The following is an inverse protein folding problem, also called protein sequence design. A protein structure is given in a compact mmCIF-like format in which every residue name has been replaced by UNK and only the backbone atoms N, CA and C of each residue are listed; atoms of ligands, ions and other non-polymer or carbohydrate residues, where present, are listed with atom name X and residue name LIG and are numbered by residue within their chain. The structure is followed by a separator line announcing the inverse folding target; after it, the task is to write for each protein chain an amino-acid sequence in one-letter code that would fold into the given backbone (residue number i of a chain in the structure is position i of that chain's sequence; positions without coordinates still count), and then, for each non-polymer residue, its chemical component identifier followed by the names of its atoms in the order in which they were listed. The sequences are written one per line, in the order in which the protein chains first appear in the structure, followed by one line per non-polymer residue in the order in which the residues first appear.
data_IF_467396789583
#
_entry.id   IF_467396789583
#
_cell.length_a   1.000
_cell.length_b   1.000
_cell.length_c   1.000
_cell.angle_alpha   90.00
_cell.angle_beta   90.00
_cell.angle_gamma   90.00
#
_symmetry.space_group_name_H-M   'P 1'
#
loop_
_entity.id
_entity.type
_entity.pdbx_description
1 polymer ?
#
# COMPACT_ATOMS: atom_id res chain seq x y z
N UNK A 1 -49.77 29.93 21.89
CA UNK A 1 -48.50 29.14 20.95
C UNK A 1 -48.11 28.01 21.37
N UNK A 2 -48.65 26.90 21.32
CA UNK A 2 -48.67 25.43 21.85
C UNK A 2 -49.48 24.64 21.02
N UNK A 3 -49.09 24.23 19.91
CA UNK A 3 -49.16 22.93 18.97
C UNK A 3 -48.58 23.33 17.68
N UNK A 4 -47.60 23.53 17.43
CA UNK A 4 -46.63 23.53 16.46
C UNK A 4 -45.55 22.76 16.70
N UNK A 5 -45.43 22.23 17.87
CA UNK A 5 -43.98 21.08 17.97
C UNK A 5 -44.51 19.53 17.71
N UNK A 6 -45.35 19.03 17.68
CA UNK A 6 -45.70 17.58 17.74
C UNK A 6 -45.87 16.95 16.12
N UNK A 7 -45.51 17.82 15.06
CA UNK A 7 -46.17 16.95 14.07
C UNK A 7 -44.74 16.65 13.05
N UNK A 8 -44.09 17.34 13.54
CA UNK A 8 -42.30 17.09 13.08
C UNK A 8 -42.06 15.38 13.44
N UNK A 9 -42.34 15.45 14.43
CA UNK A 9 -41.29 14.28 14.87
C UNK A 9 -42.17 12.76 14.82
N UNK A 10 -43.43 12.86 14.10
CA UNK A 10 -43.78 11.57 13.53
C UNK A 10 -43.52 11.16 12.05
N UNK A 11 -42.80 12.08 11.19
CA UNK A 11 -42.63 12.15 10.22
C UNK A 11 -41.10 11.34 10.02
N UNK A 12 -40.35 11.40 11.10
CA UNK A 12 -38.95 10.44 10.97
C UNK A 12 -39.23 8.88 11.61
N UNK A 13 -40.11 8.39 12.05
CA UNK A 13 -40.34 7.18 12.56
C UNK A 13 -41.22 6.53 11.38
N UNK A 14 -41.45 6.57 10.33
CA UNK A 14 -42.19 5.96 9.17
C UNK A 14 -41.63 5.07 8.30
N UNK A 15 -39.64 5.20 8.45
CA UNK A 15 -39.20 4.36 7.60
C UNK A 15 -38.94 2.87 7.96
N UNK A 16 -38.80 2.17 8.98
CA UNK A 16 -38.33 1.08 9.47
C UNK A 16 -39.68 -0.24 9.40
N UNK A 17 -38.96 -0.99 8.62
CA UNK A 17 -39.62 -2.09 7.89
C UNK A 17 -40.94 -2.07 7.48
N UNK A 18 -41.09 -2.33 6.17
CA UNK A 18 -41.48 -3.34 5.13
C UNK A 18 -40.78 -4.02 4.18
N UNK A 19 -40.21 -5.34 4.38
CA UNK A 19 -40.66 -6.39 3.49
C UNK A 19 -40.12 -6.67 2.65
N UNK A 20 -38.55 -7.72 2.06
CA UNK A 20 -38.65 -8.27 0.81
C UNK A 20 -38.03 -7.31 -0.71
N UNK A 21 -36.71 -6.85 -0.52
CA UNK A 21 -35.90 -7.13 -1.84
C UNK A 21 -34.64 -6.85 -1.38
N UNK A 22 -33.38 -7.77 -1.20
CA UNK A 22 -32.16 -7.38 -1.70
C UNK A 22 -31.38 -7.13 -2.69
N UNK A 23 -31.39 -6.19 -2.65
CA UNK A 23 -30.08 -5.68 -3.62
C UNK A 23 -29.69 -3.82 -3.13
N UNK A 24 -29.28 -3.43 -1.72
CA UNK A 24 -28.08 -2.48 -1.56
C UNK A 24 -27.50 -2.00 -3.28
N UNK A 25 -28.21 -1.31 -3.54
CA UNK A 25 -27.25 -0.63 -5.05
C UNK A 25 -25.75 -0.65 -4.73
N UNK A 26 -25.33 -1.56 -4.87
CA UNK A 26 -23.44 -1.36 -5.33
C UNK A 26 -22.69 0.01 -6.50
N UNK A 27 -21.99 0.62 -6.25
CA UNK A 27 -21.52 1.20 -6.89
C UNK A 27 -19.83 1.39 -6.60
N UNK A 28 -19.35 1.84 -8.01
CA UNK A 28 -17.51 1.44 -8.24
C UNK A 28 -17.51 3.11 -8.14
N UNK A 29 -16.59 3.75 -8.18
CA UNK A 29 -15.85 4.82 -8.20
C UNK A 29 -14.93 4.96 -9.73
N UNK A 30 -15.55 5.82 -10.17
CA UNK A 30 -15.27 6.24 -11.77
C UNK A 30 -14.73 7.53 -11.95
N UNK A 31 -14.13 8.67 -12.85
CA UNK A 31 -14.11 9.60 -13.14
C UNK A 31 -14.76 10.30 -13.48
N UNK A 32 -15.08 11.48 -12.33
CA UNK A 32 -16.24 12.75 -11.81
C UNK A 32 -17.60 12.06 -11.31
N UNK A 33 -17.49 10.96 -11.04
CA UNK A 33 -18.12 10.49 -10.08
C UNK A 33 -18.55 8.96 -9.62
N UNK A 34 -19.45 8.56 -9.61
CA UNK A 34 -19.97 6.85 -8.95
C UNK A 34 -20.47 6.07 -10.28
N UNK A 35 -20.44 4.96 -10.94
CA UNK A 35 -21.36 3.88 -11.89
C UNK A 35 -21.59 2.70 -10.81
N UNK A 36 -23.11 2.41 -11.40
CA UNK A 36 -24.18 1.65 -10.51
C UNK A 36 -23.34 0.22 -11.52
N UNK A 37 -23.06 -0.56 -10.11
CA UNK A 37 -22.30 -2.14 -10.78
C UNK A 37 -23.65 -3.16 -10.95
N UNK A 38 -23.26 -3.50 -11.86
CA UNK A 38 -24.16 -4.97 -11.92
C UNK A 38 -23.90 -6.47 -11.34
N UNK A 39 -24.18 -6.69 -10.57
CA UNK A 39 -23.77 -7.68 -9.81
C UNK A 39 -24.67 -8.79 -10.00
N UNK A 40 -23.51 -9.97 -10.64
CA UNK A 40 -24.25 -10.94 -11.01
C UNK A 40 -24.57 -12.32 -9.74
N UNK A 41 -26.21 -11.95 -9.67
CA UNK A 41 -26.73 -12.71 -8.64
C UNK A 41 -27.21 -14.17 -9.10
N UNK A 42 -26.77 -14.63 -10.31
CA UNK A 42 -27.37 -15.80 -10.87
C UNK A 42 -26.53 -16.76 -11.38
N UNK A 43 -25.23 -16.02 -11.20
CA UNK A 43 -23.94 -17.68 -11.62
C UNK A 43 -23.51 -17.93 -10.16
N UNK A 44 -23.62 -18.79 -10.07
CA UNK A 44 -22.64 -19.62 -8.82
C UNK A 44 -21.47 -19.21 -7.89
N UNK A 45 -21.00 -19.09 -7.15
CA UNK A 45 -19.69 -18.54 -6.88
C UNK A 45 -18.58 -18.98 -7.16
N UNK A 46 -18.66 -19.94 -7.06
CA UNK A 46 -17.46 -21.12 -7.75
C UNK A 46 -17.29 -20.97 -9.21
N UNK A 47 -18.07 -20.65 -10.15
CA UNK A 47 -17.81 -20.57 -11.62
C UNK A 47 -18.07 -19.12 -11.65
N UNK A 48 -18.33 -18.08 -11.20
CA UNK A 48 -17.91 -16.92 -10.44
C UNK A 48 -16.53 -16.84 -10.43
N UNK A 49 -15.99 -17.49 -9.60
CA UNK A 49 -14.10 -17.75 -9.21
C UNK A 49 -13.24 -18.07 -10.25
N UNK A 50 -14.04 -18.92 -10.67
CA UNK A 50 -13.17 -19.59 -12.11
C UNK A 50 -12.94 -18.31 -13.08
N UNK A 51 -13.46 -17.52 -13.31
CA UNK A 51 -13.55 -16.34 -14.27
C UNK A 51 -12.15 -15.00 -13.66
N UNK A 52 -11.89 -15.47 -12.92
CA UNK A 52 -10.23 -15.08 -12.63
C UNK A 52 -9.25 -15.66 -13.55
N UNK A 53 -9.16 -16.23 -13.71
CA UNK A 53 -7.70 -16.82 -14.28
C UNK A 53 -7.70 -16.00 -16.00
N UNK A 54 -9.49 -15.93 -16.13
CA UNK A 54 -9.27 -15.04 -17.71
C UNK A 54 -8.73 -13.54 -17.54
N UNK A 55 -8.46 -13.23 -18.80
CA UNK A 55 -7.68 -11.41 -19.36
C UNK A 55 -9.17 -11.00 -18.41
N UNK A 56 -8.43 -10.07 -17.18
CA UNK A 56 -8.94 -8.75 -16.58
C UNK A 56 -7.95 -7.46 -16.59
N UNK A 57 -8.50 -6.37 -16.62
CA UNK A 57 -7.67 -5.32 -16.31
C UNK A 57 -8.64 -4.50 -14.87
N UNK A 58 -7.97 -4.15 -14.24
CA UNK A 58 -8.66 -3.14 -12.86
C UNK A 58 -9.11 -1.85 -14.23
N UNK A 59 -10.40 -1.69 -13.52
CA UNK A 59 -11.00 -0.27 -13.96
C UNK A 59 -10.29 1.15 -13.79
N UNK A 60 -10.76 1.88 -14.92
CA UNK A 60 -9.96 3.64 -14.55
C UNK A 60 -10.96 4.08 -13.52
N UNK A 61 -10.55 4.85 -12.31
CA UNK A 61 -11.08 5.05 -11.52
C UNK A 61 -11.18 6.69 -11.52
N UNK A 62 -10.20 7.51 -12.64
CA UNK A 62 -9.73 8.06 -13.09
C UNK A 62 -9.06 8.82 -11.64
N UNK A 63 -8.91 8.20 -10.19
CA UNK A 63 -7.80 8.88 -9.60
C UNK A 63 -6.55 7.91 -9.18
N UNK A 64 -5.67 8.39 -9.43
CA UNK A 64 -4.37 7.14 -9.39
C UNK A 64 -4.04 6.29 -7.62
N UNK A 65 -4.92 6.56 -7.19
CA UNK A 65 -4.56 6.34 -5.83
C UNK A 65 -5.97 4.96 -5.53
N UNK A 66 -7.16 5.24 -5.93
CA UNK A 66 -8.05 4.28 -5.64
C UNK A 66 -7.84 3.06 -6.66
N UNK A 67 -8.40 1.81 -6.53
CA UNK A 67 -8.49 0.43 -6.96
C UNK A 67 -9.79 1.01 -7.85
N UNK A 68 -9.35 0.54 -9.08
CA UNK A 68 -10.78 0.42 -9.72
C UNK A 68 -11.19 -1.36 -9.64
N UNK A 69 -12.14 -1.71 -9.15
CA UNK A 69 -12.21 -3.31 -8.78
C UNK A 69 -13.10 -3.95 -10.51
N UNK A 70 -13.62 -5.12 -11.02
CA UNK A 70 -14.21 -5.38 -11.95
C UNK A 70 -15.66 -5.44 -11.28
N UNK A 71 -16.43 -5.41 -12.54
CA UNK A 71 -18.29 -5.79 -12.12
C UNK A 71 -17.98 -7.67 -11.73
N UNK A 72 -16.81 -8.11 -12.29
CA UNK A 72 -16.88 -9.93 -11.42
C UNK A 72 -16.14 -9.82 -10.08
N UNK A 73 -15.54 -9.15 -9.82
CA UNK A 73 -15.00 -8.24 -8.71
C UNK A 73 -16.19 -8.26 -7.50
N UNK A 74 -16.85 -7.38 -7.66
CA UNK A 74 -17.78 -7.23 -7.03
C UNK A 74 -18.87 -8.26 -6.91
N UNK A 75 -19.21 -8.86 -8.32
CA UNK A 75 -20.12 -10.34 -8.20
C UNK A 75 -20.00 -11.05 -6.52
N UNK A 76 -18.80 -11.23 -6.99
CA UNK A 76 -17.95 -12.25 -6.11
C UNK A 76 -18.17 -11.69 -4.37
N UNK A 77 -17.55 -10.68 -4.66
CA UNK A 77 -17.17 -9.47 -2.91
C UNK A 77 -18.79 -9.16 -2.78
N UNK A 78 -20.05 -9.09 -3.17
CA UNK A 78 -21.26 -9.28 -3.05
C UNK A 78 -21.72 -10.47 -1.85
N UNK A 79 -20.75 -11.66 -1.86
CA UNK A 79 -21.26 -13.08 -1.35
C UNK A 79 -20.29 -12.91 0.24
N UNK A 80 -19.85 -11.52 0.38
CA UNK A 80 -19.07 -11.63 1.61
C UNK A 80 -17.92 -12.13 1.84
N UNK A 81 -18.42 -13.15 3.19
CA UNK A 81 -17.27 -14.06 4.18
C UNK A 81 -17.41 -15.45 3.07
N UNK A 82 -18.63 -15.37 2.86
CA UNK A 82 -18.67 -16.49 2.34
C UNK A 82 -18.04 -16.98 1.00
N UNK A 83 -16.93 -15.54 0.16
CA UNK A 83 -16.50 -16.36 -1.10
C UNK A 83 -15.01 -15.94 -0.24
N UNK A 84 -14.93 -16.14 1.23
CA UNK A 84 -13.61 -15.84 0.97
C UNK A 84 -12.51 -17.29 1.36
N UNK A 85 -13.77 -18.24 1.83
CA UNK A 85 -13.02 -19.62 1.45
C UNK A 85 -12.99 -20.18 0.15
N UNK A 86 -13.75 -19.97 -0.76
CA UNK A 86 -13.61 -20.46 -2.16
C UNK A 86 -12.56 -19.87 -2.58
N UNK A 87 -12.30 -18.47 -2.12
CA UNK A 87 -10.97 -17.43 -3.08
C UNK A 87 -10.05 -18.23 -2.17
N UNK A 88 -9.94 -18.58 -1.58
CA UNK A 88 -8.60 -18.67 -0.83
C UNK A 88 -8.35 -20.76 -1.85
N UNK A 89 -9.42 -21.32 -1.49
CA UNK A 89 -9.24 -22.92 -1.81
C UNK A 89 -8.76 -22.74 -3.92
N UNK A 90 -9.41 -22.15 -4.52
CA UNK A 90 -9.20 -21.39 -5.80
C UNK A 90 -7.68 -20.81 -6.12
N UNK A 91 -7.27 -19.77 -5.07
CA UNK A 91 -5.89 -19.44 -5.02
C UNK A 91 -4.83 -20.25 -4.74
N UNK A 92 -4.84 -21.45 -4.02
CA UNK A 92 -3.83 -22.37 -3.93
C UNK A 92 -4.13 -23.69 -5.04
N UNK A 93 -5.06 -23.80 -6.06
CA UNK A 93 -4.92 -24.47 -6.84
C UNK A 93 -4.90 -24.12 -8.25
N UNK A 94 -5.20 -22.46 -8.64
CA UNK A 94 -4.73 -21.93 -9.94
C UNK A 94 -3.22 -21.80 -9.91
N UNK A 95 -2.69 -22.09 -10.80
CA UNK A 95 -1.50 -21.83 -11.89
C UNK A 95 -0.95 -20.32 -12.41
N UNK A 96 -2.39 -19.71 -12.43
CA UNK A 96 -1.86 -18.04 -13.20
C UNK A 96 -2.19 -16.88 -12.36
N UNK A 97 -1.07 -16.09 -12.55
CA UNK A 97 -0.83 -14.73 -12.31
C UNK A 97 -2.04 -13.81 -11.70
N UNK A 98 -2.75 -13.92 -13.01
CA UNK A 98 -4.08 -13.25 -13.31
C UNK A 98 -5.33 -13.67 -11.64
N UNK A 99 -5.38 -15.39 -11.67
CA UNK A 99 -6.40 -15.50 -10.76
C UNK A 99 -5.69 -15.17 -9.25
N UNK A 100 -4.70 -15.30 -9.05
CA UNK A 100 -3.99 -14.96 -8.31
C UNK A 100 -4.26 -13.48 -7.61
N UNK A 101 -4.49 -12.82 -8.49
CA UNK A 101 -4.16 -11.13 -8.20
C UNK A 101 -5.56 -10.95 -8.20
N UNK A 102 -6.22 -11.41 -9.00
CA UNK A 102 -7.70 -11.79 -8.83
C UNK A 102 -8.45 -12.21 -7.64
N UNK A 103 -8.04 -13.11 -6.94
CA UNK A 103 -8.50 -13.59 -5.47
C UNK A 103 -7.97 -12.28 -4.58
N UNK A 104 -6.84 -11.56 -4.58
CA UNK A 104 -6.24 -10.44 -3.70
C UNK A 104 -6.69 -9.26 -3.55
N UNK A 105 -7.40 -8.82 -4.77
CA UNK A 105 -7.90 -7.76 -4.97
C UNK A 105 -9.74 -7.87 -4.61
N UNK A 106 -10.00 -9.09 -4.84
CA UNK A 106 -11.80 -9.50 -3.96
C UNK A 106 -11.25 -9.78 -3.04
N UNK A 107 -10.04 -10.79 -2.41
CA UNK A 107 -10.29 -10.47 -0.37
C UNK A 107 -9.81 -8.87 -0.08
N UNK A 108 -9.31 -8.32 -1.06
CA UNK A 108 -9.55 -6.45 -0.69
C UNK A 108 -10.54 -5.73 -0.75
N UNK A 109 -11.15 -6.03 -1.59
CA UNK A 109 -12.72 -5.59 -1.81
C UNK A 109 -13.58 -6.04 -0.78
N UNK A 110 -13.82 -7.10 -0.38
CA UNK A 110 -14.71 -8.19 0.79
C UNK A 110 -14.23 -7.41 1.88
N UNK A 111 -12.56 -7.31 2.54
CA UNK A 111 -12.17 -6.54 3.46
C UNK A 111 -12.53 -5.21 3.59
N UNK A 112 -13.02 -4.01 2.67
CA UNK A 112 -13.40 -2.92 3.22
C UNK A 112 -15.05 -2.55 2.65
N UNK A 113 -15.43 -3.89 2.54
CA UNK A 113 -17.17 -3.92 2.36
C UNK A 113 -17.39 -3.34 1.31
N UNK A 114 -16.60 -3.51 0.09
CA UNK A 114 -17.04 -2.54 -1.36
C UNK A 114 -17.30 -0.96 -0.83
N UNK A 115 -16.83 -0.63 0.13
CA UNK A 115 -16.94 0.88 -0.03
C UNK A 115 -15.59 1.52 0.10
N UNK A 116 -15.45 2.11 -0.63
CA UNK A 116 -14.24 2.94 -1.09
C UNK A 116 -14.64 4.54 -0.78
N UNK A 117 -13.95 4.79 0.79
CA UNK A 117 -14.39 5.93 1.28
C UNK A 117 -13.31 6.92 1.45
N UNK A 118 -13.30 8.22 0.97
CA UNK A 118 -12.74 9.58 1.41
C UNK A 118 -11.47 9.55 0.57
N UNK A 119 -10.33 10.21 0.10
CA UNK A 119 -9.55 10.38 -0.63
C UNK A 119 -7.81 9.72 -0.32
N UNK A 120 -8.22 9.11 1.01
CA UNK A 120 -7.13 8.34 1.57
C UNK A 120 -6.80 7.12 1.87
N UNK A 121 -8.16 6.44 2.31
CA UNK A 121 -8.38 5.58 3.58
C UNK A 121 -9.38 4.12 2.66
N UNK A 122 -8.69 3.16 2.40
CA UNK A 122 -9.69 2.19 2.39
C UNK A 122 -9.62 1.14 3.43
N UNK A 123 -10.58 1.52 4.32
CA UNK A 123 -10.09 0.87 5.95
C UNK A 123 -11.05 -0.16 5.48
N UNK A 124 -10.42 -1.46 6.51
CA UNK A 124 -10.88 -2.74 6.91
C UNK A 124 -11.76 -2.85 7.31
N UNK A 125 -12.87 -3.49 7.63
CA UNK A 125 -13.69 -3.71 8.24
C UNK A 125 -14.51 -5.33 8.33
N UNK A 126 -13.87 -5.96 7.44
CA UNK A 126 -13.87 -7.08 7.77
C UNK A 126 -12.24 -8.02 8.41
N UNK A 127 -12.46 -8.17 8.93
CA UNK A 127 -11.44 -8.66 9.79
C UNK A 127 -10.35 -10.36 9.19
N UNK A 128 -11.44 -11.37 8.79
CA UNK A 128 -11.87 -12.67 8.05
C UNK A 128 -10.80 -12.39 6.95
N UNK A 129 -10.91 -11.10 6.22
CA UNK A 129 -10.87 -11.06 4.61
C UNK A 129 -8.67 -10.39 5.00
N UNK A 130 -8.81 -9.54 5.80
CA UNK A 130 -7.67 -8.84 5.85
C UNK A 130 -6.92 -9.96 6.74
N UNK A 131 -7.19 -10.94 7.51
CA UNK A 131 -6.30 -12.04 8.13
C UNK A 131 -6.19 -13.10 7.51
N UNK A 132 -6.87 -13.28 6.16
CA UNK A 132 -6.64 -13.82 4.99
C UNK A 132 -5.24 -13.58 3.93
N UNK A 133 -5.11 -11.89 3.86
CA UNK A 133 -4.40 -11.17 2.75
C UNK A 133 -3.13 -11.54 3.42
N UNK A 134 -3.23 -11.17 4.67
CA UNK A 134 -1.93 -11.65 5.91
C UNK A 134 -0.75 -12.60 5.52
N UNK A 135 -1.86 -13.67 5.39
CA UNK A 135 -1.24 -15.50 4.80
C UNK A 135 -0.26 -14.88 3.23
N UNK A 136 -0.69 -14.38 2.89
CA UNK A 136 -0.02 -14.34 1.46
C UNK A 136 1.31 -13.20 1.33
N UNK A 137 1.44 -13.08 2.88
CA UNK A 137 2.83 -12.05 2.66
C UNK A 137 3.59 -13.36 2.99
N UNK A 138 3.44 -14.20 3.50
CA UNK A 138 5.08 -15.30 2.85
C UNK A 138 5.25 -15.85 1.44
N UNK A 139 4.15 -15.42 0.81
CA UNK A 139 4.02 -16.04 -0.47
C UNK A 139 5.27 -15.89 -1.12
N UNK A 140 6.26 -17.09 -1.48
CA UNK A 140 7.97 -17.05 -2.63
C UNK A 140 7.43 -16.02 -3.69
N UNK A 141 6.58 -16.16 -4.47
CA UNK A 141 6.05 -15.22 -5.41
C UNK A 141 6.20 -13.61 -5.09
N UNK A 142 7.19 -13.27 -5.52
CA UNK A 142 7.32 -11.49 -5.20
C UNK A 142 6.23 -10.70 -5.32
N UNK A 143 5.45 -11.00 -6.18
CA UNK A 143 4.68 -10.17 -7.74
C UNK A 143 3.21 -10.11 -6.05
N UNK A 144 2.94 -11.34 -5.62
CA UNK A 144 2.05 -11.91 -4.49
C UNK A 144 2.10 -10.82 -3.14
N UNK A 145 3.70 -11.62 -2.84
CA UNK A 145 3.71 -10.99 -2.08
C UNK A 145 3.80 -9.20 -1.40
N UNK A 146 4.14 -8.68 -2.90
CA UNK A 146 4.10 -7.50 -2.83
C UNK A 146 2.58 -6.82 -3.25
N UNK A 147 1.99 -7.17 -3.70
CA UNK A 147 0.49 -6.59 -3.25
C UNK A 147 -0.40 -7.19 -2.63
N UNK A 148 0.02 -7.61 -1.76
CA UNK A 148 -0.60 -8.08 -0.33
C UNK A 148 -0.16 -7.34 0.75
N UNK A 149 1.08 -6.95 0.47
CA UNK A 149 1.39 -5.87 1.70
C UNK A 149 0.73 -4.31 1.19
N UNK A 150 0.93 -4.26 -0.21
CA UNK A 150 0.40 -3.25 -1.15
C UNK A 150 -1.07 -2.85 -0.87
N UNK A 151 -1.97 -3.84 -0.32
CA UNK A 151 -3.05 -4.08 -0.32
C UNK A 151 -3.64 -3.79 1.47
N UNK A 152 -3.06 -4.30 2.09
CA UNK A 152 -2.74 -4.56 3.51
C UNK A 152 -2.40 -2.59 4.14
N UNK A 153 -1.41 -2.41 3.49
CA UNK A 153 -0.56 -1.11 4.03
C UNK A 153 -1.66 0.15 3.59
N UNK A 154 -2.40 0.19 2.91
CA UNK A 154 -3.91 0.98 2.52
C UNK A 154 -4.72 1.12 4.20
N UNK A 155 -4.94 0.52 5.18
CA UNK A 155 -5.11 0.62 6.17
C UNK A 155 -4.97 0.09 7.09
N UNK A 156 -3.23 0.85 7.44
CA UNK A 156 -2.67 -0.09 8.01
C UNK A 156 -2.63 -0.69 9.62
N UNK A 157 -2.94 -1.92 10.40
CA UNK A 157 -3.10 -2.28 11.44
C UNK A 157 -1.75 -2.81 12.02
N UNK A 158 -1.94 -2.05 13.70
CA UNK A 158 -0.95 -2.76 14.49
C UNK A 158 -0.34 -4.07 14.52
N UNK A 159 -1.89 -4.72 14.27
CA UNK A 159 -1.84 -6.12 14.74
C UNK A 159 -0.71 -6.84 13.74
N UNK A 160 -0.40 -6.10 12.62
CA UNK A 160 0.25 -6.80 11.37
C UNK A 160 1.78 -6.87 11.49
N UNK A 161 1.86 -5.75 12.49
CA UNK A 161 3.40 -5.80 12.70
C UNK A 161 4.59 -7.16 12.64
N UNK A 162 3.83 -7.59 13.89
CA UNK A 162 4.51 -8.88 14.41
C UNK A 162 4.59 -10.10 13.08
N UNK A 163 3.60 -9.79 12.35
CA UNK A 163 3.58 -10.59 10.88
C UNK A 163 4.53 -10.05 10.00
N UNK A 164 4.14 -9.09 9.64
CA UNK A 164 5.38 -8.49 8.60
C UNK A 164 6.83 -8.59 8.55
N UNK A 165 7.10 -8.26 10.31
CA UNK A 165 8.55 -8.57 11.47
C UNK A 165 8.98 -10.08 10.68
N UNK A 166 8.33 -11.03 10.89
CA UNK A 166 8.85 -12.84 10.95
C UNK A 166 8.34 -12.79 9.47
N UNK A 167 7.64 -12.47 8.23
CA UNK A 167 8.37 -12.40 7.14
C UNK A 167 9.47 -11.75 6.15
N UNK A 168 9.50 -10.19 7.09
CA UNK A 168 10.67 -10.17 6.66
C UNK A 168 12.42 -10.61 6.99
N UNK A 169 11.82 -11.23 8.25
CA UNK A 169 13.11 -11.89 8.52
C UNK A 169 13.20 -13.66 8.10
N UNK A 170 12.26 -14.08 7.45
CA UNK A 170 12.40 -14.74 6.39
C UNK A 170 12.28 -14.89 4.98
N UNK A 171 12.09 -13.99 4.52
CA UNK A 171 12.66 -13.17 3.92
C UNK A 171 13.90 -13.71 2.66
N UNK A 172 14.05 -14.49 1.93
CA UNK A 172 15.45 -14.61 1.01
C UNK A 172 15.40 -13.57 -0.19
N UNK A 173 14.75 -13.35 -0.73
CA UNK A 173 14.84 -12.13 -1.01
C UNK A 173 15.03 -10.54 -0.63
N UNK A 174 15.46 -9.60 -1.65
CA UNK A 174 15.15 -8.26 -1.01
C UNK A 174 13.95 -7.76 -0.12
N UNK A 175 14.05 -7.25 0.64
CA UNK A 175 12.46 -6.63 1.68
C UNK A 175 12.29 -5.55 1.42
N UNK A 176 12.41 -4.97 0.53
CA UNK A 176 11.53 -3.50 0.12
C UNK A 176 10.56 -2.84 0.41
N UNK A 177 9.62 -3.77 -0.04
CA UNK A 177 8.13 -3.93 0.12
C UNK A 177 7.66 -4.32 1.68
N UNK A 178 8.12 -4.84 2.19
CA UNK A 178 8.26 -4.75 3.60
C UNK A 178 9.13 -3.35 4.42
N UNK A 179 10.15 -3.17 4.27
CA UNK A 179 10.66 -2.23 4.79
C UNK A 179 9.97 -0.86 4.99
N UNK A 180 9.31 -0.55 3.47
CA UNK A 180 8.69 0.79 2.90
C UNK A 180 7.46 0.92 3.59
N UNK A 181 6.51 -0.34 3.56
CA UNK A 181 5.46 -0.38 4.24
C UNK A 181 5.54 -0.17 5.81
N UNK A 182 6.55 -1.01 6.07
CA UNK A 182 6.27 -0.48 7.95
C UNK A 182 6.73 0.83 8.12
N UNK A 183 7.14 1.60 7.51
CA UNK A 183 7.07 3.17 7.69
C UNK A 183 5.89 3.52 8.06
N UNK A 184 4.39 3.06 7.41
CA UNK A 184 3.32 3.46 7.88
C UNK A 184 2.82 2.82 8.67
N UNK A 185 3.11 1.58 9.30
CA UNK A 185 2.66 1.03 10.61
C UNK A 185 3.06 1.76 11.86
N UNK A 186 4.37 2.02 11.79
CA UNK A 186 5.29 2.41 12.72
C UNK A 186 5.95 4.05 12.06
N UNK A 187 4.84 4.76 12.08
CA UNK A 187 4.91 6.82 12.00
C UNK A 187 6.37 6.94 13.21
N UNK A 188 6.01 6.96 14.23
CA UNK A 188 7.14 7.24 15.30
C UNK A 188 8.31 6.50 16.12
N UNK A 189 9.46 6.61 15.73
CA UNK A 189 10.50 5.88 16.15
C UNK A 189 10.77 5.01 15.27
N UNK A 190 10.67 4.86 14.07
CA UNK A 190 10.96 4.00 13.00
C UNK A 190 12.77 4.01 13.00
N UNK A 191 13.21 2.85 12.40
CA UNK A 191 14.49 3.00 12.46
C UNK A 191 15.30 3.12 11.69
N UNK A 192 14.71 3.40 9.99
CA UNK A 192 15.24 4.49 9.22
C UNK A 192 14.38 5.44 9.10
N UNK A 193 14.24 6.17 8.11
CA UNK A 193 13.60 7.87 8.11
C UNK A 193 14.18 8.77 8.91
N UNK A 194 15.03 8.71 10.21
CA UNK A 194 14.76 9.44 11.43
C UNK A 194 15.47 10.75 11.02
N UNK A 195 15.28 12.02 11.81
CA UNK A 195 15.24 13.29 11.55
C UNK A 195 16.49 13.65 11.18
N UNK A 196 16.76 14.09 10.19
CA UNK A 196 17.90 14.62 9.21
C UNK A 196 18.57 16.00 10.06
N UNK A 197 19.30 16.52 10.41
CA UNK A 197 19.89 18.28 11.22
C UNK A 197 19.18 19.39 10.15
N UNK A 198 18.84 19.88 10.28
CA UNK A 198 18.28 21.31 9.37
C UNK A 198 19.63 21.90 8.85
N UNK A 199 20.39 21.80 9.30
CA UNK A 199 21.41 22.88 8.50
C UNK A 199 22.18 21.99 7.74
N UNK A 200 22.01 20.09 7.81
CA UNK A 200 21.77 19.71 6.14
C UNK A 200 21.73 19.32 5.51
N UNK A 201 20.01 19.17 5.70
CA UNK A 201 18.96 19.31 4.76
C UNK A 201 18.79 20.34 4.25
N UNK A 202 18.92 22.15 4.29
CA UNK A 202 19.05 22.89 3.53
C UNK A 202 20.31 23.11 2.74
N UNK A 203 21.12 22.33 2.79
CA UNK A 203 22.14 21.89 1.58
C UNK A 203 21.75 21.75 0.42
N UNK A 204 22.13 22.87 -0.60
CA UNK A 204 21.55 22.49 -2.19
C UNK A 204 22.73 21.37 -2.62
N UNK A 205 22.22 20.77 -3.38
CA UNK A 205 22.91 19.72 -3.97
C UNK A 205 22.51 19.97 -5.49
N UNK A 206 23.15 20.02 -6.76
CA UNK A 206 23.46 19.87 -8.02
C UNK A 206 23.60 18.84 -8.51
N UNK A 207 22.40 18.25 -9.75
CA UNK A 207 22.50 17.01 -10.48
C UNK A 207 22.33 17.45 -11.97
N UNK A 208 22.52 16.17 -12.27
CA UNK A 208 22.28 16.63 -14.04
C UNK A 208 21.25 15.20 -14.03
N UNK A 209 19.85 15.81 -13.94
CA UNK A 209 19.19 14.62 -14.99
C UNK A 209 19.52 14.86 -16.53
N UNK A 210 19.63 14.06 -17.80
CA UNK A 210 19.05 14.23 -18.83
C UNK A 210 17.94 15.14 -18.91
N UNK A 211 17.42 15.61 -20.37
CA UNK A 211 16.62 17.21 -20.54
C UNK A 211 14.87 16.00 -20.96
N UNK A 212 15.44 14.59 -20.98
CA UNK A 212 13.75 13.96 -21.40
C UNK A 212 13.66 12.53 -20.38
N UNK A 213 12.42 12.40 -20.36
CA UNK A 213 11.64 11.46 -19.59
C UNK A 213 11.92 10.63 -18.84
N UNK A 214 11.21 10.34 -17.73
CA UNK A 214 11.16 9.64 -16.97
C UNK A 214 12.76 8.44 -16.57
N UNK A 215 13.90 8.98 -16.31
CA UNK A 215 15.03 8.34 -16.34
C UNK A 215 15.09 7.48 -15.17
N UNK A 216 15.43 6.14 -15.70
CA UNK A 216 15.87 5.19 -14.45
C UNK A 216 17.29 5.96 -13.87
N UNK A 217 18.14 6.36 -14.32
CA UNK A 217 19.13 7.60 -14.09
C UNK A 217 18.95 8.18 -13.14
N UNK A 218 17.49 8.63 -12.72
CA UNK A 218 17.25 9.70 -11.68
C UNK A 218 17.80 9.49 -10.13
N UNK A 219 17.32 8.53 -10.02
CA UNK A 219 18.11 7.93 -8.40
C UNK A 219 19.94 7.87 -8.01
N UNK A 220 20.15 6.84 -8.79
CA UNK A 220 22.00 7.05 -9.20
C UNK A 220 22.50 8.51 -9.76
N UNK A 221 21.91 9.15 -10.33
CA UNK A 221 22.65 10.39 -10.36
C UNK A 221 22.60 11.54 -8.75
N UNK A 222 21.23 11.50 -8.62
CA UNK A 222 21.33 12.22 -7.12
C UNK A 222 22.23 11.38 -6.61
N UNK A 223 22.55 9.91 -5.79
CA UNK A 223 23.15 9.72 -4.88
C UNK A 223 24.39 10.01 -5.28
N UNK A 224 25.11 9.53 -6.84
CA UNK A 224 25.94 10.25 -7.10
C UNK A 224 26.49 11.75 -6.63
N UNK A 225 25.30 12.43 -6.97
CA UNK A 225 25.79 14.14 -6.71
C UNK A 225 25.98 14.13 -5.10
N UNK A 226 25.17 13.24 -4.06
CA UNK A 226 25.07 13.50 -3.16
C UNK A 226 26.58 13.23 -2.48
N UNK A 227 27.21 12.44 -3.01
CA UNK A 227 28.61 11.45 -2.40
C UNK A 227 29.49 12.77 -2.76
N UNK A 228 28.97 13.22 -4.04
CA UNK A 228 30.77 14.66 -4.14
C UNK A 228 30.57 15.21 -3.10
N UNK A 229 29.46 15.97 -2.85
CA UNK A 229 28.99 17.17 -2.30
C UNK A 229 29.11 17.29 -0.67
N UNK A 230 28.51 15.97 -0.06
CA UNK A 230 28.27 15.65 1.34
C UNK A 230 29.19 14.46 1.67
N UNK A 231 30.10 13.84 1.27
CA UNK A 231 31.13 13.46 1.58
C UNK A 231 31.15 12.69 3.25
N UNK A 232 31.70 13.97 3.82
CA UNK A 232 32.05 14.00 5.23
C UNK A 232 30.51 13.88 5.76
N UNK A 233 29.27 14.04 5.20
CA UNK A 233 28.04 13.90 6.51
C UNK A 233 27.10 12.97 5.80
N UNK A 234 27.17 12.29 5.05
CA UNK A 234 26.52 11.95 4.21
C UNK A 234 27.38 10.28 3.61
N UNK A 235 26.93 9.39 4.42
CA UNK A 235 27.34 7.91 3.59
C UNK A 235 26.74 7.14 3.07
N UNK A 236 26.76 6.82 1.71
CA UNK A 236 26.17 5.79 0.80
C UNK A 236 26.94 5.14 0.13
N UNK A 237 25.68 3.37 0.74
CA UNK A 237 25.86 2.31 0.53
C UNK A 237 26.95 1.40 -0.87
N UNK A 238 27.98 1.07 -1.25
CA UNK A 238 28.24 1.20 -2.59
C UNK A 238 27.22 0.25 -2.91
N UNK A 239 27.03 -1.17 -2.65
CA UNK A 239 26.05 -2.33 -3.27
C UNK A 239 24.75 -1.17 -3.90
N UNK A 240 24.40 0.08 -3.39
CA UNK A 240 22.91 0.78 -4.25
C UNK A 240 23.33 1.01 -5.96
N UNK A 241 24.92 1.17 -6.04
CA UNK A 241 24.77 1.63 -7.30
C UNK A 241 24.76 0.18 -7.87
N UNK A 242 24.87 -0.86 -8.12
CA UNK A 242 24.70 -2.11 -8.23
C UNK A 242 23.17 -3.05 -8.47
N UNK A 243 22.55 -1.73 -7.42
CA UNK A 243 20.97 -2.16 -7.57
C UNK A 243 20.20 -1.36 -8.87
N UNK A 244 19.31 -2.18 -9.69
CA UNK A 244 18.70 -0.95 -9.98
C UNK A 244 17.16 -0.38 -10.00
N UNK A 245 17.73 1.03 -9.45
CA UNK A 245 17.33 1.87 -8.18
C UNK A 245 16.42 2.63 -9.66
N UNK A 246 14.93 2.22 -10.12
CA UNK A 246 14.12 3.05 -10.99
C UNK A 246 13.38 3.58 -10.18
N UNK A 247 13.74 4.81 -10.24
CA UNK A 247 12.74 5.70 -9.70
C UNK A 247 11.96 6.71 -11.10
N UNK A 248 11.17 7.47 -11.14
CA UNK A 248 9.98 7.99 -11.92
C UNK A 248 10.36 9.28 -11.58
N UNK A 249 11.16 10.33 -12.37
CA UNK A 249 10.65 11.83 -12.01
C UNK A 249 10.65 12.34 -13.58
N UNK A 250 9.74 12.96 -13.83
CA UNK A 250 9.09 13.48 -15.29
C UNK A 250 9.56 15.02 -15.13
N UNK A 251 10.50 15.32 -14.13
CA UNK A 251 10.72 16.89 -14.37
C UNK A 251 12.22 17.31 -13.94
N UNK A 252 12.62 18.21 -14.94
CA UNK A 252 14.25 18.26 -14.96
C UNK A 252 14.82 19.13 -13.88
N UNK A 253 14.78 18.85 -12.85
CA UNK A 253 15.63 19.65 -12.00
C UNK A 253 16.99 19.10 -11.65
N UNK A 254 17.79 20.24 -12.23
CA UNK A 254 19.32 20.35 -12.06
C UNK A 254 19.58 20.90 -10.35
N UNK A 255 19.08 21.15 -9.65
CA UNK A 255 18.99 20.98 -7.84
C UNK A 255 18.02 20.70 -6.75
N UNK A 256 18.23 21.19 -5.96
CA UNK A 256 17.40 20.71 -5.01
C UNK A 256 17.84 20.89 -3.76
N UNK A 257 17.03 20.97 -2.19
CA UNK A 257 17.52 20.97 -1.21
C UNK A 257 17.85 19.26 -0.68
N UNK A 258 18.82 18.97 -0.02
CA UNK A 258 19.54 17.47 -0.15
C UNK A 258 18.24 17.11 1.00
N UNK A 259 17.22 17.62 1.77
CA UNK A 259 16.10 17.71 2.79
C UNK A 259 15.28 17.03 1.55
N UNK A 260 14.77 17.45 0.63
CA UNK A 260 13.54 17.70 0.06
C UNK A 260 13.87 16.03 -1.45
N UNK A 261 15.63 16.36 -1.96
CA UNK A 261 16.13 15.27 -2.39
C UNK A 261 15.77 13.91 -1.94
N UNK A 262 16.18 13.85 -0.54
CA UNK A 262 15.91 12.33 0.01
C UNK A 262 14.56 11.70 0.13
N UNK A 263 13.85 13.14 0.45
CA UNK A 263 12.27 12.57 0.53
C UNK A 263 11.80 12.12 -0.83
N UNK A 264 12.43 12.88 -2.03
CA UNK A 264 12.13 12.45 -3.12
C UNK A 264 12.57 11.00 -3.33
N UNK A 265 14.08 11.26 -3.48
CA UNK A 265 14.27 9.41 -3.60
C UNK A 265 13.99 7.80 -2.62
N UNK A 266 13.40 8.76 -1.08
CA UNK A 266 13.07 7.56 -0.57
C UNK A 266 11.36 7.11 -0.58
N UNK A 267 10.51 8.36 -1.21
CA UNK A 267 8.67 8.54 -0.99
C UNK A 267 8.44 9.49 -1.76
N UNK A 268 8.60 9.04 -3.12
CA UNK A 268 8.10 9.72 -4.13
C UNK A 268 6.37 9.33 -4.50
N UNK A 269 5.72 9.62 -3.53
CA UNK A 269 4.54 10.11 -3.74
C UNK A 269 3.44 10.80 -2.80
N UNK A 270 3.14 11.74 -3.17
CA UNK A 270 1.67 12.97 -2.76
C UNK A 270 1.28 12.06 -2.28
N UNK A 271 0.90 10.76 -2.78
CA UNK A 271 -0.10 9.71 -2.37
C UNK A 271 0.39 8.43 -1.72
N UNK A 272 1.20 9.07 -0.84
CA UNK A 272 1.67 7.92 0.16
C UNK A 272 1.08 6.76 0.67
N UNK A 273 -0.55 6.85 0.79
CA UNK A 273 -1.16 5.80 1.36
C UNK A 273 -1.25 4.59 0.54
N UNK A 274 -0.82 4.95 -0.57
CA UNK A 274 -1.05 3.83 -1.91
C UNK A 274 0.01 3.32 -2.63
N UNK A 275 1.48 4.10 -1.89
CA UNK A 275 2.74 3.64 -2.76
C UNK A 275 3.64 2.98 -1.73
N UNK A 276 4.55 2.48 -2.72
CA UNK A 276 5.51 1.66 -1.94
C UNK A 276 6.36 2.60 -1.38
N UNK A 277 6.80 3.91 -2.01
CA UNK A 277 7.56 4.56 -2.20
C UNK A 277 9.32 3.88 -3.23
N UNK A 278 10.61 3.73 -3.44
CA UNK A 278 11.55 3.54 -4.02
C UNK A 278 12.02 2.53 -3.48
N UNK A 279 13.38 1.92 -3.91
CA UNK A 279 14.44 0.86 -3.48
C UNK A 279 15.45 1.49 -2.53
N UNK A 280 15.28 2.93 -1.90
CA UNK A 280 16.44 3.48 -1.06
C UNK A 280 15.86 4.07 0.20
N UNK A 281 16.43 3.79 0.87
CA UNK A 281 16.13 4.14 2.41
C UNK A 281 17.35 5.03 3.21
N UNK A 282 17.25 5.51 4.58
CA UNK A 282 17.95 6.11 4.82
C UNK A 282 18.52 6.55 6.51
N UNK A 283 19.33 6.37 7.18
CA UNK A 283 18.92 6.60 8.84
C UNK A 283 20.02 7.41 9.22
N UNK A 284 19.42 7.94 10.15
CA UNK A 284 20.81 9.02 11.02
C UNK A 284 21.49 8.25 12.34
N UNK A 285 23.02 8.35 12.60
CA UNK A 285 23.87 7.64 13.73
C UNK A 285 24.89 9.02 13.35
N UNK A 286 25.12 9.29 14.96
CA UNK A 286 26.49 9.91 15.02
C UNK A 286 26.61 11.56 14.36
N UNK A 287 25.55 11.97 13.67
CA UNK A 287 25.07 13.50 13.36
C UNK A 287 25.37 13.48 11.57
N UNK A 288 25.50 11.84 11.60
CA UNK A 288 25.98 11.05 9.92
C UNK A 288 24.89 11.02 9.29
N UNK A 289 24.19 11.05 8.00
CA UNK A 289 23.24 10.36 7.51
C UNK A 289 24.06 9.11 6.75
N UNK A 290 23.13 8.03 6.63
CA UNK A 290 23.26 6.77 6.08
C UNK A 290 22.66 6.33 5.03
N UNK A 291 22.63 6.62 3.74
CA UNK A 291 21.70 5.88 2.72
C UNK A 291 22.13 4.23 2.46
N UNK A 292 21.03 3.53 2.74
CA UNK A 292 21.45 2.34 2.59
C UNK A 292 20.70 0.94 1.91
N UNK A 293 20.95 -0.13 1.78
CA UNK A 293 20.10 -0.92 0.94
C UNK A 293 19.07 -1.62 1.95
N UNK A 294 18.16 -2.50 1.13
CA UNK A 294 17.31 -3.87 1.41
C UNK A 294 17.87 -4.24 2.54
N UNK A 295 19.18 -5.11 2.77
CA UNK A 295 19.49 -5.60 3.68
C UNK A 295 19.85 -5.01 4.66
N UNK A 296 20.47 -3.66 4.62
CA UNK A 296 20.66 -2.79 5.95
C UNK A 296 19.60 -2.69 6.90
N UNK A 297 18.71 -2.01 6.22
CA UNK A 297 17.26 -1.26 6.53
C UNK A 297 16.53 -3.13 7.04
N UNK A 298 16.33 -4.10 6.53
CA UNK A 298 16.10 -5.09 6.72
C UNK A 298 16.71 -5.22 8.83
N UNK A 299 17.92 -5.31 8.34
CA UNK A 299 18.83 -5.33 9.68
C UNK A 299 18.32 -4.55 10.88
N UNK A 300 18.33 -3.14 10.27
CA UNK A 300 18.10 -1.93 11.72
C UNK A 300 16.48 -2.30 11.98
N UNK A 301 15.76 -2.70 10.61
CA UNK A 301 13.96 -3.30 11.26
C UNK A 301 13.87 -4.19 12.77
N UNK A 302 14.90 -5.21 12.21
CA UNK A 302 15.20 -6.65 12.87
C UNK A 302 15.27 -6.23 14.18
N UNK A 303 16.47 -5.50 14.06
CA UNK A 303 16.93 -5.12 15.41
C UNK A 303 16.13 -4.24 16.36
N UNK A 304 15.75 -3.59 15.69
CA UNK A 304 14.70 -2.33 16.24
C UNK A 304 13.60 -3.54 16.98
N UNK A 305 12.89 -4.10 16.45
CA UNK A 305 11.91 -5.34 16.61
C UNK A 305 12.01 -5.92 17.99
N UNK A 306 13.34 -6.77 17.54
CA UNK A 306 13.98 -7.31 18.92
C UNK A 306 13.52 -6.60 20.81
N UNK A 307 14.13 -5.06 20.32
CA UNK A 307 14.16 -4.48 21.66
C UNK A 307 12.88 -4.13 22.08
N UNK A 308 11.75 -4.38 20.65
CA UNK A 308 10.38 -4.06 21.73
C UNK A 308 9.40 -4.86 21.50
N UNK A 309 9.79 -5.84 20.78
CA UNK A 309 8.66 -7.22 20.86
C UNK A 309 7.73 -7.47 21.94
N UNK A 310 8.31 -7.42 23.24
CA UNK A 310 8.12 -7.42 24.59
C UNK A 310 7.20 -6.64 25.16
N UNK A 311 7.50 -5.47 24.58
CA UNK A 311 6.46 -4.38 24.93
C UNK A 311 5.48 -4.34 23.87
N UNK A 312 5.21 -4.67 22.81
CA UNK A 312 4.46 -4.79 21.58
C UNK A 312 3.03 -5.94 22.16
N UNK A 313 3.92 -7.12 22.18
CA UNK A 313 2.49 -7.89 22.71
C UNK A 313 1.99 -7.31 24.30
N UNK A 314 1.98 -6.86 25.01
CA UNK A 314 1.37 -5.55 26.18
C UNK A 314 0.18 -4.69 25.57
N UNK A 315 0.11 -4.09 24.41
CA UNK A 315 -0.75 -3.37 23.73
C UNK A 315 -1.50 -4.46 23.33
#
# INVERSE_FOLDING_TARGET
MKNLLLLNFIILLCSSNLIGQSSSEVYRIVEGGTKKINIDTKTDLETLILKLENDWELEMTGKRYWIGYTDLMYSIASRKEEAIKPLTDFYNSTSTENGKFGVLYTLHLIGIESNITGRFTESFVNSKARKTILEFVYSKNEKIRDLSIELLMRDPWQSDVPILMDAMQKSINDSWTIVNALIRYIDKDAPIQNEINDSLKQRIIEFKTPDDICDKEFIPNILKSIKSNLSESVYIEKELFKQNLNGYSCTGFQSGRFGELIKDITNNNVFNYCSLGYKVQYYVEDNKVYICSSETAKKRWLDWWKNRQNDWNKK
#
